data_IF_102429447287
#
_entry.id   IF_102429447287
#
_cell.length_a   1.000
_cell.length_b   1.000
_cell.length_c   1.000
_cell.angle_alpha   90.00
_cell.angle_beta   90.00
_cell.angle_gamma   90.00
#
_symmetry.space_group_name_H-M   'P 1'
#
loop_
_entity.id
_entity.type
_entity.pdbx_description
1 polymer ?
#
# COMPACT_ATOMS: atom_id res chain seq x y z
N UNK A 1 -29.60 2.16 -8.97
CA UNK A 1 -30.02 2.44 -7.81
C UNK A 1 -28.86 2.89 -6.79
N UNK A 2 -27.82 4.34 -6.90
CA UNK A 2 -27.47 4.66 -6.29
C UNK A 2 -27.33 4.64 -4.69
N UNK A 3 -26.38 3.48 -4.29
CA UNK A 3 -26.65 3.22 -3.22
C UNK A 3 -26.05 4.56 -2.03
N UNK A 4 -26.98 4.78 -1.30
CA UNK A 4 -26.48 5.73 -0.15
C UNK A 4 -25.12 5.02 0.69
N UNK A 5 -24.09 5.62 0.19
CA UNK A 5 -22.91 5.04 1.46
C UNK A 5 -22.91 5.88 2.53
N UNK A 6 -24.01 5.50 3.50
CA UNK A 6 -23.97 6.01 5.01
C UNK A 6 -22.52 6.10 5.74
N UNK A 7 -21.47 6.70 5.08
CA UNK A 7 -20.29 7.04 5.93
C UNK A 7 -20.25 7.11 7.14
N UNK A 8 -19.85 6.37 7.81
CA UNK A 8 -19.84 6.55 9.64
C UNK A 8 -18.49 6.12 9.53
N UNK A 9 -17.86 7.03 10.95
CA UNK A 9 -16.51 6.54 11.21
C UNK A 9 -16.00 5.09 11.88
N UNK A 10 -16.82 4.36 12.61
CA UNK A 10 -16.91 3.05 12.41
C UNK A 10 -16.81 2.42 11.42
N UNK A 11 -17.94 2.70 10.38
CA UNK A 11 -17.64 1.50 9.37
C UNK A 11 -16.46 1.68 8.78
N UNK A 12 -15.66 2.61 8.77
CA UNK A 12 -13.87 3.04 8.11
C UNK A 12 -13.53 2.04 9.18
N UNK A 13 -13.59 2.26 10.84
CA UNK A 13 -12.45 2.45 11.70
C UNK A 13 -12.29 0.44 12.48
N UNK A 14 -13.61 -0.48 11.82
CA UNK A 14 -13.99 -1.77 12.25
C UNK A 14 -12.89 -2.66 11.02
N UNK A 15 -13.47 -1.95 9.43
CA UNK A 15 -12.43 -3.21 9.05
C UNK A 15 -10.97 -2.75 8.91
N UNK A 16 -10.48 -1.21 9.16
CA UNK A 16 -9.49 -0.91 9.09
C UNK A 16 -8.57 -1.66 10.33
N UNK A 17 -9.28 -1.99 11.54
CA UNK A 17 -8.77 -1.97 12.56
C UNK A 17 -8.66 -3.86 12.91
N UNK A 18 -9.50 -4.43 12.17
CA UNK A 18 -9.60 -5.78 12.14
C UNK A 18 -8.38 -6.73 10.92
N UNK A 19 -8.08 -5.42 10.19
CA UNK A 19 -6.79 -6.24 8.72
C UNK A 19 -5.92 -5.14 10.03
N UNK A 20 -5.75 -4.88 10.49
CA UNK A 20 -4.77 -4.36 11.59
C UNK A 20 -4.05 -5.54 12.18
N UNK A 21 -5.34 -5.67 13.51
CA UNK A 21 -4.96 -6.55 14.25
C UNK A 21 -4.48 -8.19 13.50
N UNK A 22 -5.51 -8.46 12.31
CA UNK A 22 -5.02 -9.60 11.73
C UNK A 22 -3.34 -9.51 11.07
N UNK A 23 -2.67 -8.42 10.27
CA UNK A 23 -1.46 -8.09 10.34
C UNK A 23 -0.41 -8.55 11.49
N UNK A 24 -0.93 -7.94 12.78
CA UNK A 24 0.23 -8.09 14.01
C UNK A 24 0.17 -9.57 14.05
N UNK A 25 -1.00 -10.45 13.95
CA UNK A 25 -1.11 -11.68 14.08
C UNK A 25 0.08 -12.49 13.34
N UNK A 26 -0.41 -12.10 12.00
CA UNK A 26 0.27 -12.68 10.97
C UNK A 26 1.66 -12.51 10.39
N UNK A 27 2.24 -11.45 11.29
CA UNK A 27 3.78 -10.99 11.16
C UNK A 27 4.42 -12.04 11.03
N UNK A 28 5.88 -12.14 10.44
CA UNK A 28 6.77 -13.08 10.11
C UNK A 28 7.65 -12.35 10.97
N UNK A 29 8.96 -12.95 11.68
CA UNK A 29 10.04 -12.44 12.28
C UNK A 29 10.99 -12.19 11.05
N UNK A 30 11.54 -10.96 10.97
CA UNK A 30 12.93 -11.44 9.68
C UNK A 30 13.81 -11.24 10.48
N UNK A 31 15.24 -11.55 9.93
CA UNK A 31 16.79 -12.01 10.22
C UNK A 31 17.21 -11.00 9.45
N UNK A 32 16.80 -10.10 8.34
CA UNK A 32 17.26 -9.27 7.38
C UNK A 32 16.91 -7.46 7.80
N UNK A 33 18.71 -7.29 8.68
CA UNK A 33 18.75 -6.25 9.04
C UNK A 33 19.28 -5.04 8.28
N UNK A 34 19.26 -5.34 6.80
CA UNK A 34 19.43 -4.29 6.16
C UNK A 34 18.02 -2.66 5.90
N UNK A 35 18.69 -1.73 6.03
CA UNK A 35 17.65 -1.02 5.65
C UNK A 35 16.39 -1.06 4.25
N UNK A 36 15.14 -0.68 4.68
CA UNK A 36 14.69 -1.10 3.56
C UNK A 36 14.18 -2.22 2.61
N UNK A 37 14.43 -2.96 3.65
CA UNK A 37 14.24 -4.56 3.13
C UNK A 37 13.31 -5.01 1.81
N UNK A 38 13.62 -5.46 0.92
CA UNK A 38 12.47 -5.92 0.03
C UNK A 38 11.28 -6.56 0.45
N UNK A 39 10.84 -7.67 1.23
CA UNK A 39 9.78 -7.83 2.24
C UNK A 39 9.27 -7.06 3.04
N UNK A 40 9.85 -5.93 3.34
CA UNK A 40 9.19 -4.80 4.04
C UNK A 40 8.45 -4.00 3.10
N UNK A 41 9.04 -3.47 2.31
CA UNK A 41 8.42 -2.43 0.89
C UNK A 41 7.54 -3.28 0.36
N UNK A 42 7.36 -4.50 0.17
CA UNK A 42 6.26 -5.09 -0.33
C UNK A 42 5.35 -5.54 0.70
N UNK A 43 5.77 -6.04 1.62
CA UNK A 43 4.06 -6.08 2.58
C UNK A 43 3.54 -4.20 2.77
N UNK A 44 4.24 -3.50 2.94
CA UNK A 44 4.14 -2.07 2.66
C UNK A 44 3.06 -1.68 1.79
N UNK A 45 3.32 -2.40 0.31
CA UNK A 45 2.60 -1.97 -0.73
C UNK A 45 1.20 -2.73 -0.74
N UNK A 46 1.55 -3.97 0.06
CA UNK A 46 0.11 -4.44 0.24
C UNK A 46 -0.73 -3.93 1.21
N UNK A 47 -0.45 -3.64 2.30
CA UNK A 47 -0.89 -2.74 3.66
C UNK A 47 -1.71 -1.41 2.50
N UNK A 48 -0.64 -0.94 1.86
CA UNK A 48 -1.32 0.73 1.61
C UNK A 48 -2.63 0.09 -0.07
N UNK A 49 -2.95 -0.84 -0.56
CA UNK A 49 -3.49 -0.96 -1.28
C UNK A 49 -4.58 -1.48 -0.37
N UNK A 50 -4.93 -2.48 0.26
CA UNK A 50 -5.73 -2.81 1.26
C UNK A 50 -6.21 -1.69 2.48
N UNK A 51 -5.61 -0.85 2.85
CA UNK A 51 -6.33 1.17 2.99
C UNK A 51 -6.76 1.69 2.05
N UNK A 52 -6.29 1.38 0.58
CA UNK A 52 -6.88 2.27 -0.73
C UNK A 52 -8.43 1.31 -0.61
N UNK A 53 -8.48 0.03 -0.79
CA UNK A 53 -9.83 -0.27 -0.87
C UNK A 53 -10.64 -0.31 -0.07
N UNK A 54 -9.95 -0.39 1.43
CA UNK A 54 -11.59 0.37 2.93
C UNK A 54 -11.91 1.76 2.39
N UNK A 55 -11.09 2.41 2.14
CA UNK A 55 -11.23 3.91 1.45
C UNK A 55 -12.45 3.73 0.19
N UNK A 56 -12.44 3.35 -0.50
CA UNK A 56 -13.12 3.41 -1.53
C UNK A 56 -14.09 2.55 -1.34
N UNK A 57 -14.56 1.56 0.01
CA UNK A 57 -15.33 0.40 0.13
C UNK A 57 -16.46 1.29 1.05
N UNK A 58 -15.89 2.21 1.42
CA UNK A 58 -16.79 2.98 2.69
C UNK A 58 -16.85 4.41 2.35
N UNK A 59 -16.64 4.72 1.31
CA UNK A 59 -17.13 5.99 0.74
C UNK A 59 -16.46 7.45 1.62
N UNK A 60 -15.38 7.05 2.20
CA UNK A 60 -14.34 7.86 3.67
C UNK A 60 -14.33 9.27 2.28
N UNK A 61 -14.21 9.60 0.86
CA UNK A 61 -14.11 10.62 -0.12
C UNK A 61 -14.74 11.67 0.80
N UNK A 62 -15.70 11.61 1.50
CA UNK A 62 -16.33 12.92 1.96
C UNK A 62 -15.49 13.44 3.12
N UNK A 63 -14.40 13.08 4.01
CA UNK A 63 -13.69 13.57 4.88
C UNK A 63 -12.33 13.62 4.25
N UNK A 64 -12.65 15.42 4.22
CA UNK A 64 -11.08 15.97 4.04
C UNK A 64 -9.87 15.56 4.14
N UNK A 65 -9.47 15.75 5.44
CA UNK A 65 -8.35 14.93 6.15
C UNK A 65 -7.94 13.23 5.48
N UNK A 66 -8.66 12.22 5.45
CA UNK A 66 -8.80 10.90 4.86
C UNK A 66 -8.51 10.77 3.54
N UNK A 67 -9.21 11.78 2.84
CA UNK A 67 -8.73 11.82 1.24
C UNK A 67 -7.09 12.44 1.06
N UNK A 68 -6.80 13.47 1.69
CA UNK A 68 -5.39 13.80 2.02
C UNK A 68 -4.61 12.97 1.97
N UNK A 69 -4.80 11.88 2.71
CA UNK A 69 -3.71 10.99 3.51
C UNK A 69 -3.49 9.96 2.27
N UNK A 70 -5.01 9.79 1.80
CA UNK A 70 -4.96 8.25 0.64
C UNK A 70 -4.07 8.82 -0.48
N UNK A 71 -4.28 10.00 -0.89
CA UNK A 71 -3.84 10.73 -2.04
C UNK A 71 -1.99 10.59 -1.51
N UNK A 72 -1.05 10.80 -0.59
CA UNK A 72 -0.21 10.94 0.12
C UNK A 72 0.12 9.28 0.02
N UNK A 73 -0.10 8.59 0.42
CA UNK A 73 -0.11 6.83 -0.18
C UNK A 73 -0.15 6.39 -1.37
N UNK A 74 -0.93 6.87 -1.85
CA UNK A 74 -0.77 6.49 -3.48
C UNK A 74 0.73 6.85 -4.30
N UNK A 75 0.68 8.51 -3.78
CA UNK A 75 2.19 8.88 -4.15
C UNK A 75 3.41 7.78 -3.86
N UNK A 76 3.25 7.80 -2.23
CA UNK A 76 4.56 6.87 -1.92
C UNK A 76 4.56 5.80 -2.38
N UNK A 77 3.25 4.73 -2.98
CA UNK A 77 3.38 3.46 -3.23
C UNK A 77 4.06 3.81 -4.69
N UNK A 78 3.68 5.04 -5.86
CA UNK A 78 3.99 5.25 -6.96
C UNK A 78 5.73 5.45 -6.48
N UNK A 79 5.85 6.12 -5.57
CA UNK A 79 7.61 6.08 -5.39
C UNK A 79 7.85 4.82 -5.01
N UNK A 80 7.62 4.12 -3.90
CA UNK A 80 8.53 3.06 -3.63
C UNK A 80 8.51 1.78 -4.83
N UNK A 81 7.69 2.24 -5.88
CA UNK A 81 7.67 1.14 -7.08
C UNK A 81 8.55 1.81 -7.77
N UNK A 82 8.91 2.98 -8.03
CA UNK A 82 9.89 3.70 -9.33
C UNK A 82 11.32 3.09 -8.62
N UNK A 83 11.29 3.79 -6.62
CA UNK A 83 12.75 3.37 -6.64
C UNK A 83 13.15 2.10 -6.07
N UNK A 84 12.22 0.78 -5.95
CA UNK A 84 12.73 -0.53 -6.69
C UNK A 84 13.22 -0.62 -7.75
N UNK A 85 12.98 0.12 -8.74
CA UNK A 85 13.18 -0.30 -10.43
C UNK A 85 14.43 0.45 -10.21
N UNK A 86 14.66 1.85 -10.05
CA UNK A 86 16.12 2.17 -9.86
C UNK A 86 16.96 1.15 -8.96
N UNK A 87 16.80 1.09 -7.92
CA UNK A 87 18.03 0.56 -7.19
C UNK A 87 18.06 -0.75 -7.75
N UNK A 88 17.22 -1.73 -8.70
CA UNK A 88 17.76 -2.75 -9.52
C UNK A 88 18.37 -2.67 -10.52
N UNK A 89 18.21 -1.72 -11.32
CA UNK A 89 18.84 -0.79 -12.49
C UNK A 89 20.33 -0.32 -12.26
N UNK A 90 20.28 0.13 -11.05
CA UNK A 90 21.45 0.55 -10.37
C UNK A 90 22.47 -0.24 -9.76
N UNK A 91 21.65 -1.53 -9.39
CA UNK A 91 23.01 -2.62 -8.56
C UNK A 91 23.47 -3.52 -9.71
N UNK A 92 22.26 -3.91 -10.67
CA UNK A 92 22.05 -4.81 -11.80
C UNK A 92 23.13 -4.46 -13.31
N UNK A 93 22.64 -2.75 -13.55
CA UNK A 93 23.42 -2.36 -14.87
C UNK A 93 22.56 -3.14 -16.00
N UNK A 94 22.00 -3.88 -15.88
CA UNK A 94 21.19 -4.51 -16.90
C UNK A 94 20.41 -3.87 -17.64
N UNK A 95 20.11 -3.02 -18.62
CA UNK A 95 19.31 -1.65 -19.80
C UNK A 95 18.70 -2.84 -20.48
N UNK A 96 18.27 -4.16 -20.38
CA UNK A 96 18.17 -4.76 -21.88
C UNK A 96 16.60 -4.83 -21.76
N UNK A 97 16.38 -4.26 -23.27
CA UNK A 97 14.45 -4.60 -23.37
C UNK A 97 14.29 -5.79 -24.04
N UNK A 98 15.13 -6.80 -23.48
CA UNK A 98 14.42 -8.15 -23.54
C UNK A 98 13.59 -8.59 -22.69
N UNK A 99 13.61 -7.54 -22.00
CA UNK A 99 12.99 -8.06 -20.52
C UNK A 99 10.99 -7.35 -20.65
N UNK A 100 10.69 -6.40 -21.30
CA UNK A 100 9.93 -6.22 -21.70
C UNK A 100 9.17 -6.58 -22.89
N UNK A 101 9.43 -7.57 -23.92
CA UNK A 101 9.13 -8.08 -25.19
C UNK A 101 8.86 -9.16 -24.81
N UNK A 102 9.27 -9.88 -24.32
CA UNK A 102 8.51 -11.60 -23.80
C UNK A 102 8.14 -11.81 -22.80
#
# INVERSE_FOLDING_TARGET
>A
MKENKYYTTLNFCLPFAYVMILGFFFTENTDKVNMLHRDQTDEWKGWMQLVILIYHLTGASKVLPLYMHIRVLVSSYLFLTGFGHFCYYWDKGEFGFIRYCV
#
